data_IF_005120565763
#
_entry.id   IF_005120565763
#
_cell.length_a   1.000
_cell.length_b   1.000
_cell.length_c   1.000
_cell.angle_alpha   90.00
_cell.angle_beta   90.00
_cell.angle_gamma   90.00
#
_symmetry.space_group_name_H-M   'P 1'
#
loop_
_entity.id
_entity.type
_entity.pdbx_description
1 polymer ?
#
# COMPACT_ATOMS: atom_id res chain seq x y z
N UNK A 1 19.87 -55.32 -8.02
CA UNK A 1 20.60 -56.03 -7.20
C UNK A 1 21.39 -54.76 -6.17
N UNK A 2 21.11 -54.22 -5.11
CA UNK A 2 20.13 -54.58 -4.08
C UNK A 2 20.70 -53.98 -3.07
N UNK A 3 19.71 -53.18 -2.21
CA UNK A 3 19.33 -52.53 -0.91
C UNK A 3 20.05 -53.58 0.68
N UNK A 4 19.77 -52.93 1.69
CA UNK A 4 19.98 -51.78 2.49
C UNK A 4 20.77 -51.93 4.09
N UNK A 5 21.14 -50.47 4.68
CA UNK A 5 21.09 -50.92 6.05
C UNK A 5 22.45 -51.36 6.39
N UNK A 6 23.37 -50.50 7.65
CA UNK A 6 23.47 -50.77 8.91
C UNK A 6 23.48 -50.10 10.32
N UNK A 7 22.87 -50.47 10.78
CA UNK A 7 22.19 -49.70 12.13
C UNK A 7 23.55 -50.07 13.29
N UNK A 8 23.76 -48.72 14.10
CA UNK A 8 24.11 -48.91 15.75
C UNK A 8 23.54 -47.69 16.52
N UNK A 9 22.70 -47.39 16.99
CA UNK A 9 22.24 -48.56 17.85
C UNK A 9 23.29 -48.01 19.18
N UNK A 10 21.87 -47.28 20.45
CA UNK A 10 22.24 -47.65 22.12
C UNK A 10 23.03 -46.19 22.56
N UNK A 11 22.16 -45.41 23.41
CA UNK A 11 21.88 -44.91 24.25
C UNK A 11 21.18 -43.61 24.62
N UNK A 12 19.99 -43.83 25.38
CA UNK A 12 19.86 -44.44 26.87
C UNK A 12 20.32 -43.30 27.90
N UNK A 13 19.25 -42.38 27.70
CA UNK A 13 19.24 -41.55 28.82
C UNK A 13 17.86 -41.31 29.37
N UNK A 14 17.17 -42.05 30.40
CA UNK A 14 15.30 -41.48 30.95
C UNK A 14 15.95 -40.82 32.09
N UNK A 15 14.46 -40.11 32.17
CA UNK A 15 14.50 -38.78 33.66
C UNK A 15 12.99 -38.08 32.68
N UNK A 16 11.72 -38.57 33.37
CA UNK A 16 11.09 -38.65 34.34
C UNK A 16 9.84 -37.73 34.38
N UNK A 17 8.71 -38.56 34.00
CA UNK A 17 7.91 -37.59 34.11
C UNK A 17 6.98 -38.01 35.75
N UNK A 18 6.37 -36.91 36.02
CA UNK A 18 5.50 -36.71 37.41
C UNK A 18 3.86 -37.11 36.33
N UNK A 19 3.34 -38.17 37.06
CA UNK A 19 1.67 -38.10 36.77
C UNK A 19 0.87 -36.79 37.45
N UNK A 20 -0.23 -37.17 36.72
CA UNK A 20 -1.60 -36.42 36.65
C UNK A 20 -2.45 -36.26 37.79
N UNK A 21 -2.62 -35.01 38.33
CA UNK A 21 -3.77 -34.49 39.29
C UNK A 21 -5.26 -34.21 38.80
N UNK A 22 -5.67 -35.40 38.96
CA UNK A 22 -7.15 -35.66 38.83
C UNK A 22 -7.84 -34.51 39.96
N UNK A 23 -8.37 -33.83 40.32
CA UNK A 23 -9.59 -33.41 41.32
C UNK A 23 -10.73 -32.59 40.46
N UNK A 24 -11.97 -33.77 40.97
CA UNK A 24 -13.13 -34.07 40.36
C UNK A 24 -14.35 -33.00 41.13
N UNK A 25 -15.33 -32.76 40.60
CA UNK A 25 -16.65 -32.69 41.07
C UNK A 25 -17.32 -31.69 41.71
N UNK A 26 -17.83 -31.21 41.50
CA UNK A 26 -19.38 -31.11 41.76
C UNK A 26 -20.00 -29.42 42.17
N UNK A 27 -20.79 -29.43 41.31
CA UNK A 27 -22.20 -28.56 41.80
C UNK A 27 -22.52 -26.81 42.45
N UNK A 28 -22.99 -26.64 41.99
CA UNK A 28 -24.76 -26.48 41.59
C UNK A 28 -24.73 -25.62 40.53
N UNK A 29 -26.10 -25.86 39.68
CA UNK A 29 -26.62 -24.79 38.97
C UNK A 29 -27.49 -23.50 39.72
N UNK A 30 -27.37 -22.44 40.07
CA UNK A 30 -28.49 -21.28 40.29
C UNK A 30 -29.24 -21.08 38.93
N UNK A 31 -30.51 -21.17 38.82
CA UNK A 31 -31.08 -20.53 38.07
C UNK A 31 -31.16 -19.09 38.48
N UNK A 32 -30.77 -17.80 37.53
CA UNK A 32 -31.06 -16.79 37.92
C UNK A 32 -32.00 -16.51 36.98
N UNK A 33 -33.17 -15.52 37.63
CA UNK A 33 -34.83 -15.18 36.87
C UNK A 33 -34.08 -14.12 35.90
N UNK A 34 -35.02 -14.43 34.68
CA UNK A 34 -35.21 -13.19 33.59
C UNK A 34 -34.96 -11.62 34.22
N UNK A 35 -34.35 -11.15 34.29
CA UNK A 35 -34.41 -9.36 34.03
C UNK A 35 -33.74 -8.94 32.02
N UNK A 36 -35.29 -8.93 31.30
CA UNK A 36 -34.94 -7.91 30.63
C UNK A 36 -34.65 -6.57 30.79
N UNK A 37 -33.22 -6.48 30.64
CA UNK A 37 -33.26 -5.10 30.56
C UNK A 37 -33.27 -4.94 29.05
N UNK A 38 -34.21 -3.51 29.29
CA UNK A 38 -34.44 -2.97 28.13
C UNK A 38 -33.04 -2.41 27.11
N UNK A 39 -33.34 -2.74 25.75
CA UNK A 39 -32.65 -2.37 24.93
C UNK A 39 -32.76 -1.22 24.65
N UNK A 40 -32.01 0.12 25.25
CA UNK A 40 -31.56 1.23 25.12
C UNK A 40 -30.17 0.91 23.73
N UNK A 41 -30.54 1.31 22.41
CA UNK A 41 -29.44 0.74 21.62
C UNK A 41 -29.03 2.20 20.84
N UNK A 42 -28.31 2.98 22.10
CA UNK A 42 -27.60 4.13 21.80
C UNK A 42 -26.71 3.49 20.71
N UNK A 43 -26.98 3.64 19.48
CA UNK A 43 -25.67 3.32 18.09
C UNK A 43 -25.62 4.80 18.11
N UNK A 44 -24.76 5.07 18.82
CA UNK A 44 -23.74 6.35 18.75
C UNK A 44 -23.20 6.34 17.22
N UNK A 45 -23.58 7.21 16.46
CA UNK A 45 -23.26 7.57 15.32
C UNK A 45 -21.72 7.79 15.21
N UNK A 46 -20.89 6.92 15.43
CA UNK A 46 -19.43 7.03 15.04
C UNK A 46 -19.40 6.13 14.23
N UNK A 47 -20.39 5.87 13.50
CA UNK A 47 -19.97 5.19 11.59
C UNK A 47 -19.76 6.02 10.76
N UNK A 48 -19.91 7.71 10.65
CA UNK A 48 -20.36 8.37 9.84
C UNK A 48 -18.58 8.96 9.25
N UNK A 49 -17.88 9.10 9.85
CA UNK A 49 -16.47 9.24 9.76
C UNK A 49 -15.61 8.35 8.98
N UNK A 50 -15.65 6.83 9.62
CA UNK A 50 -15.09 6.35 9.04
C UNK A 50 -14.99 5.79 7.56
N UNK A 51 -16.44 5.97 7.28
CA UNK A 51 -17.12 5.59 5.75
C UNK A 51 -16.83 6.45 4.82
N UNK A 52 -16.20 7.98 5.18
CA UNK A 52 -15.94 8.89 3.98
C UNK A 52 -14.23 9.09 4.06
N UNK A 53 -13.83 7.98 4.46
CA UNK A 53 -12.07 8.15 4.58
C UNK A 53 -11.74 7.41 2.41
N UNK A 54 -12.21 6.35 2.51
CA UNK A 54 -12.18 5.54 1.40
C UNK A 54 -12.39 5.74 0.15
N UNK A 55 -13.13 6.78 -0.54
CA UNK A 55 -13.54 7.31 -1.50
C UNK A 55 -12.36 8.56 -2.07
N UNK A 56 -11.83 9.39 -0.56
CA UNK A 56 -11.20 9.80 -0.93
C UNK A 56 -9.66 9.57 -1.05
N UNK A 57 -9.58 8.84 -0.25
CA UNK A 57 -8.16 7.58 -0.53
C UNK A 57 -8.35 7.24 -2.28
N UNK A 58 -8.92 6.29 -2.95
CA UNK A 58 -8.89 6.14 -4.32
C UNK A 58 -8.89 7.25 -5.55
N UNK A 59 -9.44 8.61 -4.94
CA UNK A 59 -9.43 9.79 -5.44
C UNK A 59 -7.83 10.22 -5.88
N UNK A 60 -7.26 10.50 -4.43
CA UNK A 60 -6.03 10.56 -3.80
C UNK A 60 -5.02 9.88 -4.56
N UNK A 61 -5.23 8.44 -4.70
CA UNK A 61 -4.33 7.50 -4.97
C UNK A 61 -4.13 7.44 -6.93
N UNK A 62 -5.41 7.49 -7.18
CA UNK A 62 -5.44 7.82 -8.91
C UNK A 62 -5.19 9.22 -9.47
N UNK A 63 -5.44 10.12 -8.17
CA UNK A 63 -4.29 11.76 -8.70
C UNK A 63 -3.11 11.65 -8.58
N UNK A 64 -2.64 11.41 -7.65
CA UNK A 64 -1.17 10.85 -7.38
C UNK A 64 -0.57 10.09 -8.74
N UNK A 65 -1.16 9.15 -8.94
CA UNK A 65 -0.57 8.56 -10.24
C UNK A 65 -0.93 8.85 -11.39
N UNK A 66 -1.69 9.44 -11.95
CA UNK A 66 -1.55 10.25 -13.26
C UNK A 66 -0.81 11.82 -13.00
N UNK A 67 -0.47 12.17 -11.96
CA UNK A 67 0.33 13.72 -11.48
C UNK A 67 1.75 13.15 -11.88
N UNK A 68 2.19 11.65 -10.97
CA UNK A 68 3.17 11.28 -11.49
C UNK A 68 3.58 10.54 -12.81
N UNK A 69 2.52 9.73 -13.41
CA UNK A 69 2.84 9.85 -14.91
C UNK A 69 2.71 11.47 -15.75
N UNK A 70 1.83 11.91 -15.59
CA UNK A 70 2.35 13.14 -16.61
C UNK A 70 3.98 13.75 -16.26
N UNK A 71 4.39 13.98 -14.52
CA UNK A 71 5.39 14.34 -14.60
C UNK A 71 6.83 13.45 -15.39
N UNK A 72 6.51 12.17 -15.75
CA UNK A 72 7.39 11.49 -16.36
C UNK A 72 7.56 12.19 -17.91
N UNK A 73 6.07 11.86 -18.56
CA UNK A 73 6.12 12.85 -19.90
C UNK A 73 7.23 13.80 -20.26
N UNK A 74 6.58 14.82 -18.79
CA UNK A 74 7.10 16.25 -18.83
C UNK A 74 8.63 16.14 -18.74
N UNK A 75 9.23 15.24 -17.95
CA UNK A 75 10.58 14.36 -18.08
C UNK A 75 11.46 14.60 -19.66
N UNK A 76 10.59 13.51 -20.02
CA UNK A 76 10.96 12.85 -21.41
C UNK A 76 10.82 13.94 -22.36
N UNK A 77 10.27 14.62 -22.00
CA UNK A 77 9.96 16.08 -23.17
C UNK A 77 11.23 16.84 -22.84
N UNK A 78 11.20 17.33 -21.38
CA UNK A 78 12.59 18.02 -21.28
C UNK A 78 14.12 17.51 -22.03
N UNK A 79 13.95 16.01 -21.69
CA UNK A 79 15.30 15.80 -22.31
C UNK A 79 15.43 16.16 -23.90
N UNK A 80 14.27 15.57 -24.19
CA UNK A 80 14.07 15.61 -26.05
C UNK A 80 14.37 17.18 -26.36
N UNK A 81 13.72 18.10 -25.67
CA UNK A 81 14.56 19.31 -26.22
C UNK A 81 15.83 19.84 -25.78
N UNK A 82 16.58 19.02 -25.46
CA UNK A 82 18.13 19.60 -25.07
C UNK A 82 17.74 20.20 -23.71
N UNK A 83 16.33 20.36 -22.78
CA UNK A 83 16.48 21.45 -21.95
C UNK A 83 16.88 20.98 -20.68
N UNK A 84 17.57 19.39 -20.22
CA UNK A 84 17.94 19.56 -18.96
C UNK A 84 19.40 19.65 -18.75
N UNK A 85 19.70 20.77 -19.54
CA UNK A 85 21.10 21.32 -18.65
C UNK A 85 20.85 23.10 -18.72
N UNK A 86 19.41 23.47 -18.89
CA UNK A 86 19.03 25.12 -19.18
C UNK A 86 19.60 25.79 -18.19
N UNK A 87 19.08 25.12 -16.65
CA UNK A 87 19.44 25.92 -15.89
C UNK A 87 21.17 26.38 -14.92
N UNK A 88 22.07 26.38 -16.38
CA UNK A 88 23.31 26.78 -16.36
C UNK A 88 24.40 25.45 -15.01
N UNK A 89 23.77 23.93 -14.47
CA UNK A 89 24.02 23.03 -13.86
C UNK A 89 23.46 23.49 -12.70
N UNK A 90 23.04 24.48 -12.81
CA UNK A 90 22.40 24.77 -11.00
C UNK A 90 21.72 23.63 -9.95
N UNK A 91 21.68 23.37 -9.02
CA UNK A 91 20.55 22.55 -8.71
C UNK A 91 20.55 23.12 -6.96
N UNK A 92 19.90 22.96 -5.91
CA UNK A 92 18.34 22.76 -6.72
C UNK A 92 18.07 23.93 -7.67
N UNK A 93 18.65 25.42 -7.51
CA UNK A 93 18.24 26.53 -8.12
C UNK A 93 18.01 26.85 -9.71
N UNK A 94 17.79 27.56 -10.49
CA UNK A 94 18.13 27.64 -11.70
C UNK A 94 18.94 28.97 -12.28
N UNK A 95 18.66 29.70 -13.16
CA UNK A 95 19.82 30.74 -14.11
C UNK A 95 19.00 32.20 -13.84
N UNK A 96 18.19 32.56 -13.35
CA UNK A 96 17.38 33.63 -13.53
C UNK A 96 16.99 34.49 -12.01
N UNK A 97 16.42 35.03 -11.76
CA UNK A 97 16.39 35.98 -10.70
C UNK A 97 16.72 35.71 -9.28
N UNK A 98 17.25 35.68 -8.91
CA UNK A 98 18.19 34.93 -7.39
C UNK A 98 18.34 33.80 -7.66
N UNK A 99 18.76 33.09 -8.90
CA UNK A 99 19.07 31.94 -9.25
C UNK A 99 17.66 31.29 -8.39
N UNK A 100 16.68 31.80 -8.47
CA UNK A 100 15.32 31.09 -8.32
C UNK A 100 14.27 30.68 -9.29
N UNK A 101 14.34 31.73 -10.59
CA UNK A 101 13.26 31.54 -11.38
C UNK A 101 14.59 31.49 -13.23
N UNK A 102 13.68 31.03 -13.86
CA UNK A 102 14.42 30.79 -15.37
C UNK A 102 14.63 32.30 -16.17
N UNK A 103 16.15 32.08 -16.56
CA UNK A 103 16.06 33.61 -16.98
C UNK A 103 15.78 33.33 -18.79
N UNK A 104 15.39 32.39 -19.68
CA UNK A 104 14.69 31.77 -20.61
C UNK A 104 13.83 30.57 -20.77
N UNK A 105 13.33 30.30 -22.25
CA UNK A 105 12.36 29.60 -22.69
C UNK A 105 13.22 28.09 -22.25
N UNK A 106 14.15 27.29 -22.72
CA UNK A 106 14.72 26.26 -21.78
C UNK A 106 14.95 26.01 -21.14
N UNK A 107 15.52 26.94 -19.94
CA UNK A 107 15.48 26.97 -18.67
C UNK A 107 13.95 26.58 -17.97
N UNK A 108 13.20 27.65 -18.30
CA UNK A 108 11.93 27.31 -17.80
C UNK A 108 11.18 26.14 -17.91
N UNK A 109 12.08 25.32 -18.75
CA UNK A 109 11.22 24.02 -19.35
C UNK A 109 11.82 22.74 -18.24
N UNK A 110 13.02 22.93 -17.77
CA UNK A 110 13.73 22.34 -16.97
C UNK A 110 13.34 22.99 -15.31
N UNK A 111 13.32 24.23 -15.20
CA UNK A 111 13.06 24.31 -13.95
C UNK A 111 10.86 23.96 -13.65
N UNK A 112 10.37 23.93 -14.36
CA UNK A 112 9.10 23.55 -14.46
C UNK A 112 8.72 22.11 -14.14
N UNK A 113 9.48 21.53 -14.87
CA UNK A 113 10.14 19.99 -14.46
C UNK A 113 10.36 19.81 -12.91
N UNK A 114 11.28 20.35 -12.60
CA UNK A 114 11.73 20.44 -11.09
C UNK A 114 10.74 21.10 -9.91
N UNK A 115 9.76 22.10 -10.54
CA UNK A 115 8.45 22.31 -9.67
C UNK A 115 7.71 21.54 -9.81
N UNK A 116 7.08 20.46 -10.78
CA UNK A 116 6.32 19.24 -10.92
C UNK A 116 6.34 18.39 -9.75
N UNK A 117 7.82 18.21 -9.93
CA UNK A 117 8.23 17.16 -9.38
C UNK A 117 8.33 17.13 -7.77
N UNK A 118 8.72 18.46 -7.20
CA UNK A 118 8.22 18.75 -6.03
C UNK A 118 6.51 18.48 -5.72
N UNK A 119 5.57 18.95 -6.08
CA UNK A 119 4.49 19.29 -6.03
C UNK A 119 4.19 17.97 -6.07
N UNK A 120 4.41 16.65 -6.65
CA UNK A 120 4.48 15.48 -7.00
C UNK A 120 4.82 14.30 -5.68
N UNK A 121 6.25 14.75 -5.05
CA UNK A 121 7.05 14.28 -4.16
C UNK A 121 5.70 14.41 -2.58
N UNK A 122 5.74 15.72 -2.54
CA UNK A 122 4.23 15.71 -1.44
C UNK A 122 2.96 15.15 -1.99
N UNK A 123 2.64 14.86 -3.01
CA UNK A 123 1.24 14.25 -3.13
C UNK A 123 1.66 12.40 -3.27
N UNK A 124 3.09 12.10 -3.36
CA UNK A 124 3.39 10.34 -3.02
C UNK A 124 3.28 10.29 -1.68
N UNK A 125 4.04 11.54 -0.79
CA UNK A 125 4.00 11.84 0.83
C UNK A 125 2.72 11.51 1.36
N UNK A 126 1.66 12.09 0.81
CA UNK A 126 0.43 12.06 1.27
C UNK A 126 -0.34 10.88 0.96
N UNK A 127 -0.03 10.50 0.08
CA UNK A 127 -0.75 8.77 -0.49
C UNK A 127 -0.34 7.92 0.81
N UNK A 128 0.99 7.84 0.68
CA UNK A 128 1.20 7.20 1.46
C UNK A 128 0.93 7.31 3.01
N UNK A 129 0.93 8.22 3.75
CA UNK A 129 0.24 8.80 4.78
C UNK A 129 -0.82 7.99 4.95
N UNK A 130 -1.97 8.45 3.85
CA UNK A 130 -3.21 8.36 3.93
C UNK A 130 -3.34 6.53 4.01
N UNK A 131 -2.76 6.29 3.22
CA UNK A 131 -2.77 4.48 3.09
C UNK A 131 -2.41 3.72 4.45
N UNK A 132 -1.15 4.12 5.35
CA UNK A 132 -0.96 4.06 6.55
C UNK A 132 -1.73 4.39 7.21
N UNK A 133 -2.14 5.52 7.60
CA UNK A 133 -3.39 5.97 8.49
C UNK A 133 -4.65 5.55 8.53
N UNK A 134 -5.12 4.94 7.25
CA UNK A 134 -6.24 4.37 6.77
C UNK A 134 -6.22 2.49 7.32
N UNK A 135 -7.58 2.05 7.03
CA UNK A 135 -7.54 0.40 7.64
C UNK A 135 -7.49 -0.01 6.00
N UNK A 136 -6.87 -0.26 5.24
CA UNK A 136 -6.18 -0.46 4.02
C UNK A 136 -5.37 -1.56 3.84
N UNK A 137 -5.43 -2.43 3.15
CA UNK A 137 -5.00 -4.07 3.15
C UNK A 137 -3.35 -4.02 2.98
N UNK A 138 -2.46 -4.67 3.56
CA UNK A 138 -1.04 -4.54 3.65
C UNK A 138 -0.32 -3.98 2.48
N UNK A 139 -0.73 -4.84 1.06
CA UNK A 139 -0.17 -4.34 0.00
C UNK A 139 -0.32 -3.46 -0.61
N UNK A 140 -1.36 -2.21 -0.38
CA UNK A 140 -1.47 -1.14 -0.13
C UNK A 140 -0.56 -0.57 0.04
N UNK A 141 -0.55 -0.45 1.44
CA UNK A 141 0.19 0.03 2.41
C UNK A 141 1.98 -0.04 1.84
N UNK A 142 2.45 -1.43 1.42
CA UNK A 142 3.92 -1.70 1.16
C UNK A 142 4.01 -0.82 -0.38
N UNK A 143 3.01 -1.23 -1.74
CA UNK A 143 2.93 -0.36 -2.26
C UNK A 143 3.60 1.14 -2.40
N UNK A 144 2.47 1.91 -1.37
CA UNK A 144 2.77 3.38 -1.44
C UNK A 144 4.22 3.49 -0.30
N UNK A 145 4.53 2.59 0.48
CA UNK A 145 5.68 2.89 1.04
C UNK A 145 6.93 2.45 0.16
N UNK A 146 7.02 2.08 -0.70
CA UNK A 146 8.11 1.96 -2.16
C UNK A 146 7.88 3.14 -2.86
N UNK A 147 6.54 3.56 -2.78
CA UNK A 147 6.66 4.30 -3.89
C UNK A 147 7.62 5.65 -2.85
N UNK A 148 6.89 5.93 -1.82
CA UNK A 148 7.40 7.21 -0.67
C UNK A 148 9.44 6.79 -0.74
N UNK A 149 10.01 5.52 -0.48
CA UNK A 149 10.78 5.01 -0.45
C UNK A 149 12.00 5.35 -1.44
N UNK A 150 11.29 4.84 -2.15
CA UNK A 150 11.86 5.55 -3.45
C UNK A 150 12.06 6.69 -4.23
N UNK A 151 11.19 7.84 -3.56
CA UNK A 151 11.13 9.23 -4.10
C UNK A 151 12.19 10.06 -3.92
N UNK A 152 13.20 9.84 -2.77
CA UNK A 152 14.51 10.47 -2.30
C UNK A 152 15.34 9.92 -3.83
N UNK A 153 15.55 8.73 -3.20
CA UNK A 153 16.26 8.16 -4.65
C UNK A 153 16.07 8.96 -6.01
N UNK A 154 15.02 8.91 -6.43
CA UNK A 154 14.43 9.92 -7.67
C UNK A 154 14.97 11.66 -7.54
N UNK A 155 15.01 11.36 -6.08
CA UNK A 155 15.10 13.65 -6.59
C UNK A 155 16.75 13.60 -6.40
N UNK A 156 18.01 12.26 -5.53
CA UNK A 156 19.13 12.33 -5.86
C UNK A 156 19.36 11.95 -7.26
N UNK A 157 18.81 10.79 -7.82
CA UNK A 157 19.50 10.34 -9.57
C UNK A 157 19.06 11.49 -10.62
N UNK A 158 17.80 12.74 -10.20
CA UNK A 158 17.67 13.62 -10.88
C UNK A 158 18.57 15.07 -11.01
N UNK A 159 19.33 14.63 -9.37
CA UNK A 159 20.46 15.52 -9.52
C UNK A 159 21.67 15.16 -9.98
N UNK A 160 21.75 14.18 -9.85
CA UNK A 160 23.08 13.24 -10.85
C UNK A 160 22.82 13.31 -12.46
N UNK A 161 22.01 13.73 -12.79
CA UNK A 161 21.98 14.19 -14.50
C UNK A 161 21.89 15.27 -14.86
N UNK A 162 22.37 15.82 -13.49
CA UNK A 162 22.88 17.86 -14.26
C UNK A 162 24.33 17.08 -13.86
N UNK A 163 25.17 16.45 -12.78
CA UNK A 163 25.95 16.87 -12.07
C UNK A 163 26.86 15.63 -13.49
N UNK A 164 26.37 14.85 -13.84
CA UNK A 164 26.90 13.15 -14.35
C UNK A 164 26.21 12.88 -15.22
N UNK A 165 25.86 13.78 -16.18
CA UNK A 165 25.02 13.37 -17.90
C UNK A 165 26.06 12.81 -18.28
N UNK A 166 24.71 11.33 -18.77
CA UNK A 166 25.17 10.35 -19.48
C UNK A 166 23.82 9.27 -19.48
N UNK A 167 24.33 7.93 -20.17
CA UNK A 167 23.41 7.54 -20.48
C UNK A 167 22.63 6.57 -18.95
N UNK A 168 24.15 6.04 -18.15
CA UNK A 168 23.79 5.55 -16.89
C UNK A 168 22.74 6.48 -15.94
N UNK A 169 23.14 7.48 -16.16
CA UNK A 169 22.41 8.41 -15.18
C UNK A 169 20.70 8.71 -15.55
N UNK A 170 20.66 8.82 -16.59
CA UNK A 170 19.40 9.04 -17.67
C UNK A 170 18.61 7.29 -17.18
N UNK A 171 19.30 6.46 -17.28
CA UNK A 171 18.59 4.84 -16.82
C UNK A 171 18.16 4.91 -15.32
N UNK A 172 19.02 5.39 -14.64
CA UNK A 172 18.87 5.43 -13.09
C UNK A 172 17.86 5.97 -12.52
N UNK A 173 17.59 7.88 -13.31
CA UNK A 173 16.66 8.26 -13.22
C UNK A 173 15.32 7.77 -13.90
N UNK A 174 15.10 7.63 -15.11
CA UNK A 174 13.87 6.93 -15.19
C UNK A 174 13.60 5.53 -15.07
N UNK A 175 14.73 4.68 -14.60
CA UNK A 175 14.06 3.46 -13.98
C UNK A 175 13.64 3.62 -12.39
N UNK A 176 13.92 4.69 -11.52
CA UNK A 176 13.37 5.02 -10.37
C UNK A 176 12.32 5.77 -10.64
N UNK A 177 12.14 6.32 -11.44
CA UNK A 177 10.60 7.12 -11.79
C UNK A 177 9.65 6.37 -12.23
N UNK A 178 9.83 4.51 -13.24
CA UNK A 178 8.84 4.22 -13.13
C UNK A 178 8.63 2.96 -12.17
N UNK A 179 9.63 2.68 -11.21
CA UNK A 179 9.50 2.22 -10.11
C UNK A 179 8.38 2.25 -9.47
N UNK A 180 8.52 3.72 -9.03
CA UNK A 180 7.52 4.56 -8.27
C UNK A 180 6.29 4.87 -8.99
N UNK A 181 6.14 4.99 -10.02
CA UNK A 181 4.68 5.03 -11.05
C UNK A 181 4.32 3.35 -10.83
N UNK A 182 5.21 2.53 -11.42
CA UNK A 182 4.37 0.83 -10.74
C UNK A 182 3.73 0.88 -9.80
N UNK A 183 4.93 1.22 -8.86
CA UNK A 183 3.90 0.97 -7.17
C UNK A 183 2.78 1.77 -7.00
N UNK A 184 2.73 3.23 -7.41
CA UNK A 184 1.69 3.60 -6.98
C UNK A 184 0.48 3.38 -7.95
N UNK A 185 0.47 2.89 -9.05
CA UNK A 185 -0.44 1.85 -10.20
C UNK A 185 -1.01 0.41 -9.31
N UNK A 186 -0.11 -0.05 -8.53
CA UNK A 186 -0.33 -1.27 -7.91
C UNK A 186 -1.42 -0.82 -6.69
N UNK A 187 -0.96 0.12 -5.96
CA UNK A 187 -1.55 0.72 -4.80
C UNK A 187 -2.78 1.30 -5.20
N UNK A 188 -3.15 2.01 -6.06
CA UNK A 188 -4.62 2.34 -7.21
C UNK A 188 -5.22 1.01 -7.23
N UNK A 189 -4.84 0.70 -8.06
CA UNK A 189 -5.80 -0.72 -8.79
C UNK A 189 -6.41 -1.50 -7.10
N UNK A 190 -5.39 -1.97 -6.85
CA UNK A 190 -6.18 -2.04 -5.58
C UNK A 190 -6.42 -1.91 -4.36
N UNK A 191 -6.51 -0.29 -4.44
CA UNK A 191 -7.49 0.58 -3.26
C UNK A 191 -9.14 0.63 -4.37
N UNK A 192 -9.02 0.35 -5.90
CA UNK A 192 -10.48 0.42 -6.31
C UNK A 192 -11.04 -0.98 -5.79
N UNK A 193 -10.02 -2.09 -5.90
CA UNK A 193 -10.68 -3.85 -5.75
C UNK A 193 -11.32 -4.14 -4.22
N UNK A 194 -10.56 -3.25 -3.53
CA UNK A 194 -11.13 -3.40 -1.97
C UNK A 194 -12.44 -3.00 -2.04
N UNK A 195 -13.51 -3.89 -0.84
CA UNK A 195 -15.01 -4.02 -1.07
C UNK A 195 -15.51 -2.58 -0.12
N UNK A 196 -16.54 -1.94 -0.72
CA UNK A 196 -17.16 -0.23 0.21
C UNK A 196 -17.46 -0.95 2.00
N UNK A 197 -17.56 -2.65 2.01
CA UNK A 197 -17.62 -3.08 3.44
C UNK A 197 -17.20 -4.72 3.52
N UNK A 198 -16.26 -4.16 4.42
CA UNK A 198 -15.37 -5.63 4.69
C UNK A 198 -16.47 -6.69 5.08
N UNK A 199 -17.78 -6.73 4.75
CA UNK A 199 -18.40 -7.99 4.68
C UNK A 199 -18.06 -9.37 3.96
N UNK A 200 -17.67 -10.39 4.72
CA UNK A 200 -17.47 -11.35 4.12
C UNK A 200 -18.54 -11.43 2.92
N UNK A 201 -19.16 -11.98 1.76
CA UNK A 201 -19.96 -12.71 1.48
C UNK A 201 -20.24 -13.63 2.11
N UNK A 202 -21.08 -13.71 3.37
CA UNK A 202 -21.74 -14.80 3.09
C UNK A 202 -22.40 -15.65 2.35
N UNK A 203 -21.66 -16.71 2.19
CA UNK A 203 -22.50 -16.94 0.93
C UNK A 203 -23.59 -18.10 0.88
N UNK A 204 -24.38 -17.82 0.16
CA UNK A 204 -25.39 -17.59 -0.27
C UNK A 204 -25.88 -18.72 -0.04
N UNK A 205 -25.35 -19.91 0.62
CA UNK A 205 -25.29 -21.19 0.78
C UNK A 205 -26.76 -21.80 2.05
N UNK A 206 -26.99 -20.82 2.17
CA UNK A 206 -28.52 -21.00 3.15
C UNK A 206 -29.67 -20.83 2.27
N UNK A 207 -29.60 -20.36 1.30
CA UNK A 207 -30.97 -20.64 0.46
C UNK A 207 -31.46 -21.89 -0.40
N UNK A 208 -30.36 -22.89 -0.39
CA UNK A 208 -30.22 -23.89 -1.11
C UNK A 208 -30.56 -25.10 0.23
N UNK A 209 -30.44 -24.95 1.34
CA UNK A 209 -30.81 -25.93 2.14
C UNK A 209 -32.24 -26.10 2.26
N UNK A 210 -32.91 -25.12 2.26
CA UNK A 210 -34.09 -24.83 2.51
C UNK A 210 -34.90 -25.32 1.64
N UNK A 211 -34.57 -25.20 0.01
CA UNK A 211 -35.55 -25.75 -0.84
C UNK A 211 -35.37 -27.14 -1.18
N UNK A 212 -33.65 -27.97 -0.75
CA UNK A 212 -33.96 -29.41 -0.76
C UNK A 212 -34.74 -30.29 0.04
N UNK A 213 -34.94 -29.87 1.36
CA UNK A 213 -35.73 -30.25 2.69
C UNK A 213 -36.89 -30.42 2.75
N UNK A 214 -37.68 -29.56 1.09
CA UNK A 214 -39.15 -29.78 1.27
C UNK A 214 -39.68 -30.85 0.65
N UNK A 215 -39.05 -31.17 -0.66
CA UNK A 215 -39.45 -32.13 -1.54
C UNK A 215 -39.42 -33.64 -1.17
N UNK A 216 -38.64 -34.00 -0.09
CA UNK A 216 -38.67 -35.20 0.18
C UNK A 216 -39.79 -36.29 1.41
N UNK A 217 -40.92 -35.21 1.93
CA UNK A 217 -41.90 -35.32 2.76
C UNK A 217 -43.47 -35.76 2.25
N UNK A 218 -43.62 -36.34 0.58
CA UNK A 218 -45.07 -36.74 0.06
C UNK A 218 -44.41 -38.09 -0.33
N UNK A 219 -44.58 -39.54 0.53
CA UNK A 219 -44.54 -40.57 0.04
C UNK A 219 -44.75 -41.45 0.75
#
# INVERSE_FOLDING_TARGET
MGDPHRQKDSRGVGFGLPDPVVVGVGHRRVAGVCLARARTDETKTVGSKARRMRPAFKHLAGATTALTFALILLGVYTGAVGAGLACAGRWPLCDGWLGLFPAHWPSFVEWFHRFVAMITGFAILGTAAAAWRGDHERRIQFASGVALLVTPLQFLFGANTIFNFGVAAQVLHHGAALTILVALVAATAWAFEEPPNGRPVEADTETDAAATAGTNADD
#
